data_IF_330059521975
#
_entry.id   IF_330059521975
#
_cell.length_a   1.000
_cell.length_b   1.000
_cell.length_c   1.000
_cell.angle_alpha   90.00
_cell.angle_beta   90.00
_cell.angle_gamma   90.00
#
_symmetry.space_group_name_H-M   'P 1'
#
loop_
_entity.id
_entity.type
_entity.pdbx_description
1 polymer ?
#
# COMPACT_ATOMS: atom_id res chain seq x y z
N UNK A 1 4.00 -1.47 13.77
CA UNK A 1 3.87 0.00 12.76
C UNK A 1 2.76 -1.06 11.84
N UNK A 2 1.46 -0.34 11.71
CA UNK A 2 0.70 -0.72 11.08
C UNK A 2 1.05 -1.08 9.29
N UNK A 3 0.68 -1.86 8.53
CA UNK A 3 1.34 -2.37 7.32
C UNK A 3 0.72 -1.26 6.36
N UNK A 4 1.12 -1.09 5.24
CA UNK A 4 0.31 -0.55 4.25
C UNK A 4 -0.34 -1.77 3.09
N UNK A 5 -1.46 -1.90 3.16
CA UNK A 5 -1.94 -2.69 1.84
C UNK A 5 -2.25 -1.81 0.75
N UNK A 6 -1.63 -2.44 -0.49
CA UNK A 6 -1.43 -1.81 -1.73
C UNK A 6 -2.90 -2.71 -2.56
N UNK A 7 -3.68 -1.98 -2.85
CA UNK A 7 -4.81 -1.97 -3.78
C UNK A 7 -4.90 -1.88 -5.25
N UNK A 8 -5.17 -2.05 -6.00
CA UNK A 8 -5.65 -1.90 -7.76
C UNK A 8 -7.18 -1.77 -7.71
N UNK A 9 -8.26 -2.12 -6.63
CA UNK A 9 -9.01 -1.52 -7.31
C UNK A 9 -10.70 -1.27 -5.97
N UNK A 10 -11.30 -0.12 -6.46
CA UNK A 10 -12.31 0.15 -5.81
C UNK A 10 -13.15 -1.32 -4.83
N UNK A 11 -13.05 -2.50 -5.38
CA UNK A 11 -13.45 -4.11 -4.99
C UNK A 11 -12.31 -3.76 -3.91
N UNK A 12 -11.29 -4.02 -4.07
CA UNK A 12 -10.36 -4.53 -3.22
C UNK A 12 -10.77 -3.79 -1.66
N UNK A 13 -11.26 -2.34 -1.63
CA UNK A 13 -10.94 -1.06 -0.81
C UNK A 13 -12.01 -2.17 -0.11
N UNK A 14 -13.48 -1.90 -0.78
CA UNK A 14 -14.51 -2.37 -0.13
C UNK A 14 -14.78 -3.66 0.65
N UNK A 15 -13.93 -4.72 -0.01
CA UNK A 15 -13.99 -5.57 0.79
C UNK A 15 -12.15 -5.87 2.35
N UNK A 16 -12.04 -5.14 2.23
CA UNK A 16 -10.83 -4.85 3.09
C UNK A 16 -11.42 -3.53 4.84
N UNK A 17 -12.52 -2.41 4.08
CA UNK A 17 -13.02 -1.76 5.23
C UNK A 17 -14.28 -2.21 5.40
N UNK A 18 -14.51 -1.47 6.51
CA UNK A 18 -15.94 -1.29 7.45
C UNK A 18 -16.65 -0.97 6.17
N UNK A 19 -16.13 0.35 6.49
CA UNK A 19 -17.23 1.64 6.04
C UNK A 19 -16.21 2.44 5.05
N UNK A 20 -16.90 3.29 3.96
CA UNK A 20 -16.53 4.16 3.26
C UNK A 20 -16.81 6.04 3.37
N UNK A 21 -16.85 6.63 4.45
CA UNK A 21 -17.66 7.64 4.77
C UNK A 21 -17.32 8.97 3.65
N UNK A 22 -17.95 10.02 3.93
CA UNK A 22 -18.45 11.06 2.75
C UNK A 22 -17.08 11.64 2.88
N UNK A 23 -16.87 11.52 3.82
CA UNK A 23 -15.07 12.34 3.63
C UNK A 23 -13.90 11.54 2.65
N UNK A 24 -13.88 10.42 2.88
CA UNK A 24 -13.09 9.74 2.52
C UNK A 24 -13.52 9.58 0.62
N UNK A 25 -14.79 9.33 0.56
CA UNK A 25 -15.72 9.67 -0.87
C UNK A 25 -14.94 10.67 -1.42
N UNK A 26 -14.96 12.13 -0.80
CA UNK A 26 -14.67 13.14 -1.42
C UNK A 26 -13.20 13.02 -1.62
N UNK A 27 -12.43 12.30 -0.46
CA UNK A 27 -10.81 12.52 -1.11
C UNK A 27 -10.38 11.17 -2.17
N UNK A 28 -11.11 9.75 -1.82
CA UNK A 28 -10.77 9.41 -3.14
C UNK A 28 -11.20 10.09 -4.51
N UNK A 29 -12.43 10.88 -5.04
CA UNK A 29 -12.37 11.30 -5.84
C UNK A 29 -11.53 12.21 -6.74
N UNK A 30 -11.29 12.95 -5.36
CA UNK A 30 -10.26 14.07 -5.96
C UNK A 30 -8.56 13.60 -5.90
N UNK A 31 -8.64 12.32 -5.87
CA UNK A 31 -6.83 12.16 -5.18
C UNK A 31 -6.74 10.99 -6.03
N UNK A 32 -7.71 9.56 -5.73
CA UNK A 32 -7.21 7.98 -6.46
C UNK A 32 -7.98 8.15 -7.81
N UNK A 33 -9.39 9.29 -8.06
CA UNK A 33 -9.92 8.61 -9.46
C UNK A 33 -9.85 9.67 -10.51
N UNK A 34 -8.48 10.16 -10.06
CA UNK A 34 -7.68 10.86 -11.11
C UNK A 34 -6.84 10.65 -12.56
N UNK A 35 -6.57 10.99 -13.27
CA UNK A 35 -5.45 10.26 -14.40
C UNK A 35 -4.67 9.90 -14.07
N UNK A 36 -3.99 11.09 -13.19
CA UNK A 36 -2.14 10.59 -12.51
C UNK A 36 -2.77 10.97 -10.95
N UNK A 37 -3.09 9.97 -10.31
CA UNK A 37 -3.15 9.46 -9.07
C UNK A 37 -1.65 10.03 -8.24
N UNK A 38 -1.79 10.87 -6.89
CA UNK A 38 -0.53 10.91 -6.41
C UNK A 38 -0.51 10.16 -5.15
N UNK A 39 0.88 9.80 -4.43
CA UNK A 39 0.94 8.85 -3.65
C UNK A 39 0.26 9.08 -2.82
N UNK A 40 -1.10 8.43 -2.23
CA UNK A 40 -1.79 8.97 -0.72
C UNK A 40 -2.28 7.59 -0.39
N UNK A 41 -2.11 7.58 0.80
CA UNK A 41 -2.82 6.65 2.19
C UNK A 41 -3.65 6.88 3.14
N UNK A 42 -4.50 6.05 2.69
CA UNK A 42 -5.68 6.26 3.20
C UNK A 42 -6.27 5.18 4.38
N UNK A 43 -6.31 5.59 6.27
CA UNK A 43 -6.43 5.22 7.37
C UNK A 43 -8.41 4.90 7.54
N UNK A 44 -8.62 3.84 7.58
CA UNK A 44 -9.84 3.36 7.48
C UNK A 44 -9.76 2.71 8.72
N UNK A 45 -11.23 2.26 9.06
CA UNK A 45 -11.90 1.07 10.04
C UNK A 45 -12.05 0.09 9.44
N UNK A 46 -10.94 -1.28 9.46
CA UNK A 46 -10.96 -2.57 9.46
C UNK A 46 -12.31 -3.51 9.19
N UNK A 47 -12.51 -4.41 8.55
CA UNK A 47 -13.80 -4.63 8.35
C UNK A 47 -13.32 -6.03 9.72
N UNK A 48 -14.42 -6.23 10.44
CA UNK A 48 -14.34 -7.18 11.52
C UNK A 48 -13.93 -8.36 10.74
N UNK A 49 -14.22 -8.97 9.89
CA UNK A 49 -13.49 -10.37 9.29
C UNK A 49 -12.10 -10.47 8.43
N UNK A 50 -11.80 -9.26 9.02
CA UNK A 50 -10.04 -9.73 8.23
C UNK A 50 -9.13 -9.50 9.64
N UNK A 51 -8.70 -10.94 9.81
CA UNK A 51 -7.37 -11.60 10.67
C UNK A 51 -6.53 -10.65 11.48
N UNK A 52 -6.07 -10.74 12.49
CA UNK A 52 -5.86 -9.67 13.56
C UNK A 52 -4.55 -9.39 12.78
N UNK A 53 -3.61 -10.51 12.08
CA UNK A 53 -2.16 -10.69 12.03
C UNK A 53 -1.81 -9.04 11.10
N UNK A 54 -2.85 -9.07 9.77
CA UNK A 54 -2.62 -8.11 8.71
C UNK A 54 -2.54 -6.71 9.68
N UNK A 55 -3.46 -6.23 10.60
CA UNK A 55 -2.96 -4.90 11.24
C UNK A 55 -2.08 -4.68 12.33
N UNK A 56 -1.62 -6.24 13.02
CA UNK A 56 -0.88 -6.25 13.84
C UNK A 56 -1.81 -5.44 15.38
N UNK A 57 -2.93 -6.22 14.72
CA UNK A 57 -4.09 -5.80 16.16
C UNK A 57 -4.61 -4.82 15.89
N UNK A 58 -4.67 -3.35 15.21
CA UNK A 58 -4.78 -2.23 15.12
C UNK A 58 -6.42 -2.52 14.52
N UNK A 59 -7.50 -1.88 15.28
CA UNK A 59 -8.98 -1.86 14.58
C UNK A 59 -8.79 -0.99 12.83
N UNK A 60 -7.61 -0.05 12.93
CA UNK A 60 -7.49 0.50 11.23
C UNK A 60 -6.80 -0.56 10.56
N UNK A 61 -7.14 -0.04 9.25
CA UNK A 61 -6.18 -0.29 8.02
C UNK A 61 -5.71 0.72 7.76
N UNK A 62 -4.51 0.67 7.10
CA UNK A 62 -4.02 1.59 6.16
C UNK A 62 -4.11 1.49 4.80
N UNK A 63 -4.65 1.82 3.43
CA UNK A 63 -4.83 1.55 2.09
C UNK A 63 -4.01 2.31 1.34
N UNK A 64 -3.52 1.85 0.43
CA UNK A 64 -3.04 2.99 -1.01
C UNK A 64 -3.35 2.26 -1.87
N UNK A 65 -4.28 2.89 -3.10
CA UNK A 65 -4.06 2.85 -4.21
C UNK A 65 -2.53 2.96 -5.49
N UNK A 66 -2.69 1.54 -5.60
CA UNK A 66 -0.92 1.51 -6.48
C UNK A 66 -0.90 2.03 -7.95
N UNK A 67 -0.55 2.98 -8.08
CA UNK A 67 -0.48 3.99 -9.37
C UNK A 67 -0.77 3.18 -10.34
N UNK A 68 -1.23 3.72 -11.72
CA UNK A 68 -1.57 2.82 -12.62
C UNK A 68 0.01 2.27 -13.84
N UNK A 69 0.04 0.69 -14.06
CA UNK A 69 1.21 0.35 -14.99
C UNK A 69 1.64 -0.87 -14.38
N UNK A 70 2.78 -0.87 -13.68
CA UNK A 70 3.20 -2.69 -13.19
C UNK A 70 2.81 -2.66 -12.28
N UNK A 71 2.91 -2.13 -10.74
CA UNK A 71 2.38 -2.70 -9.84
C UNK A 71 1.38 -2.69 -9.78
N UNK A 72 0.17 -2.10 -10.00
CA UNK A 72 -0.95 -1.91 -9.90
C UNK A 72 -1.58 -3.26 -10.76
N UNK A 73 -1.12 -3.55 -11.64
CA UNK A 73 -0.89 -5.15 -12.58
C UNK A 73 -0.80 -6.20 -11.98
N UNK A 74 0.55 -6.65 -11.42
CA UNK A 74 0.78 -7.50 -9.98
C UNK A 74 -0.35 -7.40 -9.00
N UNK A 75 -0.32 -6.52 -8.34
CA UNK A 75 -1.69 -5.99 -7.31
C UNK A 75 -3.12 -6.97 -8.60
N UNK A 76 -3.62 -6.68 -9.40
CA UNK A 76 -4.84 -7.36 -10.05
C UNK A 76 -4.41 -8.74 -10.39
N UNK A 77 -3.26 -9.34 -10.49
CA UNK A 77 -3.57 -11.14 -10.66
C UNK A 77 -3.24 -11.46 -8.79
N UNK A 78 -2.42 -10.60 -8.21
CA UNK A 78 -2.03 -11.55 -6.83
C UNK A 78 -3.05 -10.80 -5.29
N UNK A 79 -4.37 -9.94 -6.00
CA UNK A 79 -5.00 -9.28 -4.98
C UNK A 79 -4.18 -8.67 -4.21
N UNK A 80 -4.71 -7.46 -3.56
CA UNK A 80 -3.74 -6.88 -2.14
C UNK A 80 -2.74 -7.07 -1.79
N UNK A 81 -1.78 -6.26 -1.41
CA UNK A 81 -0.64 -6.52 -0.94
C UNK A 81 -0.26 -5.95 0.15
N UNK A 82 0.00 -6.52 1.34
CA UNK A 82 1.00 -5.80 2.63
C UNK A 82 2.05 -5.93 1.79
N UNK A 83 2.48 -4.72 2.46
CA UNK A 83 3.57 -3.44 2.27
C UNK A 83 4.32 -3.04 3.09
N UNK A 84 6.10 -3.54 2.85
CA UNK A 84 6.49 -2.80 3.92
C UNK A 84 7.80 -1.78 2.78
N UNK A 85 8.70 -1.13 3.60
CA UNK A 85 9.46 -1.12 2.63
C UNK A 85 10.73 -2.28 2.70
N UNK A 86 11.15 -1.62 1.68
CA UNK A 86 12.23 -3.20 1.41
C UNK A 86 13.44 -3.50 2.13
N UNK A 87 13.50 -3.13 3.36
CA UNK A 87 14.38 -2.43 4.38
C UNK A 87 14.74 -3.17 5.23
N UNK A 88 15.50 -3.68 6.19
CA UNK A 88 15.85 -3.96 7.26
C UNK A 88 15.48 -3.02 8.02
N UNK A 89 14.44 -3.35 9.23
CA UNK A 89 13.39 -2.37 10.53
C UNK A 89 14.55 -1.99 11.16
N UNK A 90 14.54 -0.53 11.58
CA UNK A 90 15.28 0.37 12.05
C UNK A 90 16.25 0.87 11.00
N UNK A 91 16.84 0.78 9.61
CA UNK A 91 17.39 1.40 9.01
C UNK A 91 17.17 2.81 8.06
N UNK A 92 18.10 3.56 8.07
CA UNK A 92 17.42 4.74 7.19
C UNK A 92 17.62 4.61 5.77
N UNK A 93 17.77 3.20 5.51
CA UNK A 93 17.88 3.07 3.67
C UNK A 93 16.48 2.71 3.09
N UNK A 94 16.36 2.93 1.66
CA UNK A 94 15.29 3.10 1.09
C UNK A 94 16.06 2.57 -0.66
N UNK A 95 15.64 1.45 -0.65
CA UNK A 95 16.65 0.69 -1.92
C UNK A 95 15.44 1.65 -3.18
N UNK A 96 16.33 1.93 -4.35
CA UNK A 96 15.52 2.51 -5.35
C UNK A 96 16.15 1.58 -6.33
N UNK A 97 16.97 0.56 -6.30
CA UNK A 97 17.47 -0.50 -7.64
C UNK A 97 17.67 -1.26 -5.90
N UNK A 98 17.63 -3.08 -6.89
CA UNK A 98 17.66 -3.90 -6.24
C UNK A 98 19.03 -4.01 -5.81
N UNK A 99 20.07 -3.74 -6.17
CA UNK A 99 21.53 -3.35 -5.31
C UNK A 99 21.81 -2.95 -4.33
N UNK A 100 20.21 -2.17 -3.68
CA UNK A 100 20.40 -1.30 -2.75
C UNK A 100 19.78 -2.34 -1.61
N UNK A 101 19.00 -2.83 -1.79
CA UNK A 101 18.49 -4.45 -0.88
C UNK A 101 19.27 -4.88 -0.44
N UNK A 102 19.23 -5.19 0.98
CA UNK A 102 20.45 -5.85 1.56
C UNK A 102 20.47 -7.27 1.51
N UNK A 103 21.57 -7.83 1.53
CA UNK A 103 22.04 -9.00 0.83
C UNK A 103 20.89 -9.98 1.27
N UNK A 104 20.75 -9.53 3.12
CA UNK A 104 19.85 -11.05 3.28
C UNK A 104 18.70 -11.10 3.24
N UNK A 105 18.13 -9.76 2.70
CA UNK A 105 16.65 -10.37 2.33
C UNK A 105 16.58 -10.28 0.78
N UNK A 106 17.56 -10.20 -0.29
CA UNK A 106 17.80 -10.39 -1.60
C UNK A 106 18.10 -12.57 -1.11
N UNK A 107 18.15 -12.72 -0.14
CA UNK A 107 18.50 -14.34 0.51
C UNK A 107 17.33 -15.06 0.84
N UNK A 108 16.00 -14.23 1.04
CA UNK A 108 15.04 -14.65 1.80
C UNK A 108 13.81 -14.61 1.01
N UNK A 109 13.83 -14.41 -0.11
CA UNK A 109 12.55 -13.91 -0.63
C UNK A 109 12.93 -14.71 -2.19
N UNK A 110 11.05 -15.63 -2.65
CA UNK A 110 11.12 -16.58 -3.27
C UNK A 110 10.92 -15.51 -4.78
N UNK A 111 10.83 -14.34 -4.51
CA UNK A 111 11.29 -13.60 -5.83
C UNK A 111 11.82 -12.40 -5.93
N UNK A 112 12.11 -11.28 -6.64
CA UNK A 112 12.50 -10.43 -6.53
C UNK A 112 12.69 -9.69 -7.89
N UNK A 113 11.43 -8.47 -8.32
CA UNK A 113 10.95 -7.91 -9.77
C UNK A 113 11.54 -6.53 -9.66
N UNK A 114 12.28 -6.43 -10.85
CA UNK A 114 12.58 -4.99 -11.15
C UNK A 114 11.46 -4.18 -11.69
N UNK A 115 10.89 -3.14 -11.33
CA UNK A 115 10.73 -1.85 -12.11
C UNK A 115 10.91 -1.29 -13.18
N UNK A 116 10.46 -1.47 -14.13
CA UNK A 116 11.64 -1.38 -15.54
C UNK A 116 11.40 0.96 -15.91
N UNK A 117 10.56 1.08 -14.81
CA UNK A 117 10.57 2.48 -14.76
C UNK A 117 11.53 3.01 -13.40
N UNK A 118 11.69 3.94 -13.44
CA UNK A 118 12.63 5.05 -12.20
C UNK A 118 11.50 5.16 -11.21
N UNK A 119 11.69 4.35 -10.04
CA UNK A 119 10.93 5.25 -8.84
C UNK A 119 11.06 6.53 -8.68
N UNK A 120 10.08 7.33 -8.22
CA UNK A 120 10.24 8.92 -8.07
C UNK A 120 10.77 9.05 -6.86
N UNK A 121 10.99 7.97 -5.65
CA UNK A 121 11.09 8.15 -4.39
C UNK A 121 10.60 8.59 -3.60
N UNK A 122 9.35 9.48 -3.71
CA UNK A 122 8.00 10.29 -3.15
C UNK A 122 7.76 9.39 -2.11
N UNK A 123 7.68 9.11 -0.80
CA UNK A 123 6.76 8.63 0.16
C UNK A 123 5.33 9.35 0.21
N UNK A 124 4.41 8.12 0.34
CA UNK A 124 2.78 8.57 -0.06
C UNK A 124 2.53 9.79 1.57
N UNK A 125 1.92 10.61 1.33
CA UNK A 125 1.02 11.52 2.10
C UNK A 125 -0.15 10.52 2.83
N UNK A 126 -0.25 10.52 4.09
CA UNK A 126 -0.96 9.76 4.93
C UNK A 126 -2.15 10.73 5.84
N UNK A 127 -3.34 10.26 5.28
CA UNK A 127 -4.16 10.48 5.95
C UNK A 127 -5.63 10.04 6.42
N UNK A 128 -5.74 9.97 8.20
CA UNK A 128 -6.75 9.43 8.47
C UNK A 128 -8.15 9.68 8.19
N UNK A 129 -9.52 8.80 7.70
CA UNK A 129 -10.58 9.20 7.44
C UNK A 129 -11.51 8.29 8.39
N UNK A 130 -11.36 7.68 9.48
CA UNK A 130 -12.26 7.36 10.32
C UNK A 130 -12.99 8.03 11.46
N UNK A 131 -12.84 9.47 11.32
CA UNK A 131 -13.19 10.47 11.61
C UNK A 131 -14.84 10.80 11.41
#
# INVERSE_FOLDING_TARGET
MPFIILISSHADLKSLVSDINPVAKKIIKNFWDIKNPKPLTLIFNKKSSLENFITSGSPNIAIRLADPGFLRNIINICGPIVSTSATVSGTKSYPKKIEDIPATIRKQVDLIIECPSSLTGVESTIVDVTG
#
